data_IF_469417474897
#
_entry.id   IF_469417474897
#
_cell.length_a   1.000
_cell.length_b   1.000
_cell.length_c   1.000
_cell.angle_alpha   90.00
_cell.angle_beta   90.00
_cell.angle_gamma   90.00
#
_symmetry.space_group_name_H-M   'P 1'
#
loop_
_entity.id
_entity.type
_entity.pdbx_description
1 polymer ?
#
# COMPACT_ATOMS: atom_id res chain seq x y z
N UNK A 1 -18.34 -46.68 39.04
CA UNK A 1 -16.29 -46.68 38.49
C UNK A 1 -16.38 -45.37 37.89
N UNK A 2 -15.89 -44.62 38.08
CA UNK A 2 -15.12 -43.02 38.01
C UNK A 2 -14.52 -43.27 36.52
N UNK A 3 -15.10 -42.61 35.21
CA UNK A 3 -14.37 -42.87 34.21
C UNK A 3 -12.56 -42.07 34.68
N UNK A 4 -11.59 -42.65 34.55
CA UNK A 4 -10.17 -42.14 34.23
C UNK A 4 -9.91 -41.64 32.99
N UNK A 5 -10.41 -40.03 32.90
CA UNK A 5 -9.69 -39.15 31.72
C UNK A 5 -8.31 -39.34 31.39
N UNK A 6 -7.91 -40.41 30.63
CA UNK A 6 -6.27 -40.69 30.54
C UNK A 6 -5.44 -39.50 29.82
N UNK A 7 -6.50 -37.88 29.12
CA UNK A 7 -6.18 -36.90 28.83
C UNK A 7 -6.48 -35.85 29.53
N UNK A 8 -5.45 -35.03 30.44
CA UNK A 8 -5.68 -34.02 30.96
C UNK A 8 -6.81 -33.25 30.12
N UNK A 9 -8.12 -32.64 30.32
CA UNK A 9 -9.20 -31.81 30.12
C UNK A 9 -9.26 -30.54 30.59
N UNK A 10 -8.41 -29.45 29.40
CA UNK A 10 -8.65 -28.59 29.64
C UNK A 10 -9.61 -27.18 29.38
N UNK A 11 -9.98 -27.06 29.98
CA UNK A 11 -11.08 -25.55 29.90
C UNK A 11 -10.18 -24.92 29.08
N UNK A 12 -10.64 -25.25 27.52
CA UNK A 12 -10.09 -23.88 26.52
C UNK A 12 -10.99 -22.83 26.28
N UNK A 13 -10.73 -21.07 26.95
CA UNK A 13 -11.12 -20.51 27.56
C UNK A 13 -11.58 -19.56 25.92
N UNK A 14 -13.43 -19.70 26.19
CA UNK A 14 -13.83 -18.60 24.93
C UNK A 14 -13.42 -17.96 24.06
N UNK A 15 -12.75 -18.46 23.13
CA UNK A 15 -11.71 -16.63 22.16
C UNK A 15 -13.30 -15.74 22.46
N UNK A 16 -13.72 -15.29 22.91
CA UNK A 16 -14.14 -14.15 21.97
C UNK A 16 -14.08 -13.23 20.77
N UNK A 17 -14.18 -13.62 20.43
CA UNK A 17 -13.92 -12.42 18.84
C UNK A 17 -14.01 -10.96 18.99
N UNK A 18 -13.82 -10.02 19.13
CA UNK A 18 -13.60 -8.88 19.38
C UNK A 18 -14.99 -8.20 18.67
N UNK A 19 -15.92 -8.20 19.13
CA UNK A 19 -16.96 -7.87 18.25
C UNK A 19 -16.41 -6.56 17.19
N UNK A 20 -16.05 -7.01 15.96
CA UNK A 20 -16.07 -5.42 15.41
C UNK A 20 -16.30 -4.27 15.27
N UNK A 21 -16.60 -3.10 16.27
CA UNK A 21 -17.03 -1.97 15.91
C UNK A 21 -15.88 -0.70 16.66
N UNK A 22 -14.85 -1.30 16.59
CA UNK A 22 -13.69 -0.50 17.07
C UNK A 22 -13.68 0.13 15.76
N UNK A 23 -13.64 1.79 15.44
CA UNK A 23 -13.26 2.44 14.22
C UNK A 23 -11.37 2.17 14.13
N UNK A 24 -11.09 1.28 13.05
CA UNK A 24 -9.89 0.86 12.69
C UNK A 24 -8.97 2.18 12.49
N UNK A 25 -8.74 2.76 13.28
CA UNK A 25 -7.82 3.74 13.40
C UNK A 25 -6.80 3.34 12.19
N UNK A 26 -6.07 3.89 10.98
CA UNK A 26 -4.91 3.67 10.23
C UNK A 26 -3.83 3.60 11.39
N UNK A 27 -3.27 2.51 10.41
CA UNK A 27 -1.73 1.88 11.88
C UNK A 27 -0.84 2.72 11.27
N UNK A 28 -0.29 3.76 12.22
CA UNK A 28 0.84 4.51 12.35
C UNK A 28 1.67 3.94 11.55
N UNK A 29 2.99 4.69 10.91
CA UNK A 29 4.18 4.25 10.20
C UNK A 29 5.19 5.78 10.55
N UNK A 30 6.16 5.10 9.90
CA UNK A 30 7.70 5.73 9.67
C UNK A 30 7.10 7.06 9.01
N UNK A 31 7.52 8.34 9.03
CA UNK A 31 7.83 9.20 7.61
C UNK A 31 8.90 9.14 6.61
N UNK A 32 8.28 9.50 5.40
CA UNK A 32 9.41 9.09 4.88
C UNK A 32 9.41 10.26 4.04
N UNK A 33 10.24 11.22 3.39
CA UNK A 33 9.96 12.20 2.68
C UNK A 33 10.53 11.82 1.26
N UNK A 34 9.60 11.66 0.41
CA UNK A 34 9.86 11.11 -0.93
C UNK A 34 11.09 12.36 -1.87
N UNK A 35 10.86 13.43 -1.65
CA UNK A 35 11.25 14.75 -1.89
C UNK A 35 13.05 14.60 -1.67
N UNK A 36 13.18 14.29 -0.05
CA UNK A 36 14.64 13.99 0.43
C UNK A 36 15.48 13.03 0.12
N UNK A 37 14.30 11.85 -0.03
CA UNK A 37 14.76 10.58 -0.40
C UNK A 37 15.15 9.75 1.08
N UNK A 38 14.85 10.15 2.19
CA UNK A 38 15.19 10.03 3.77
C UNK A 38 13.97 10.41 4.57
N UNK A 39 13.97 9.52 5.83
CA UNK A 39 13.39 9.54 6.91
C UNK A 39 12.97 11.12 7.41
N UNK A 40 12.12 11.79 8.23
CA UNK A 40 11.77 12.60 8.21
C UNK A 40 12.30 12.93 10.19
N UNK A 41 13.32 13.34 10.97
CA UNK A 41 13.88 13.35 11.78
C UNK A 41 13.23 14.52 12.87
N UNK A 42 12.84 14.51 13.90
CA UNK A 42 12.06 15.87 15.04
C UNK A 42 13.66 16.44 15.33
N UNK A 43 13.39 17.38 16.40
CA UNK A 43 14.58 18.03 16.46
C UNK A 43 15.57 17.34 17.79
N UNK A 44 14.86 16.19 17.89
CA UNK A 44 15.71 14.87 18.84
C UNK A 44 16.29 13.96 18.03
N UNK A 45 16.75 14.10 16.72
CA UNK A 45 16.77 12.94 15.80
C UNK A 45 16.06 11.66 15.73
N UNK A 46 14.79 11.89 16.10
CA UNK A 46 14.40 10.39 16.33
C UNK A 46 13.23 10.82 14.63
N UNK A 47 12.84 9.41 14.25
CA UNK A 47 12.31 9.20 13.07
C UNK A 47 10.70 9.61 13.19
N UNK A 48 9.80 10.39 12.70
CA UNK A 48 8.63 10.93 12.84
C UNK A 48 7.73 9.79 12.90
N UNK A 49 6.65 9.75 13.44
CA UNK A 49 4.96 8.84 12.88
C UNK A 49 4.89 9.61 11.72
N UNK A 50 3.81 8.63 10.99
CA UNK A 50 3.08 9.35 9.93
C UNK A 50 1.63 8.61 10.76
N UNK A 51 0.78 9.16 10.76
CA UNK A 51 -0.63 8.62 11.18
C UNK A 51 -1.78 8.74 10.18
N UNK A 52 -2.93 8.20 10.31
CA UNK A 52 -4.19 8.28 9.85
C UNK A 52 -3.93 8.51 7.90
N UNK A 53 -4.22 10.00 7.38
CA UNK A 53 -4.12 10.58 6.04
C UNK A 53 -3.10 9.76 5.60
N UNK A 54 -2.28 10.96 6.28
CA UNK A 54 -0.65 10.74 6.33
C UNK A 54 0.26 9.11 5.98
N UNK A 55 -0.01 8.48 7.01
CA UNK A 55 0.44 7.12 6.80
C UNK A 55 -0.40 6.41 5.49
N UNK A 56 -1.61 6.23 5.27
CA UNK A 56 -2.32 6.01 4.07
C UNK A 56 -1.33 6.35 2.97
N UNK A 57 -1.34 7.37 2.92
CA UNK A 57 -0.60 8.28 1.45
C UNK A 57 1.00 7.47 1.55
N UNK A 58 1.29 7.55 2.68
CA UNK A 58 2.92 6.86 2.30
C UNK A 58 3.01 5.23 2.15
N UNK A 59 1.71 4.66 2.55
CA UNK A 59 1.66 3.54 2.18
C UNK A 59 1.10 3.48 0.55
N UNK A 60 0.49 4.18 -0.31
CA UNK A 60 0.09 4.38 -1.38
C UNK A 60 1.42 4.38 -2.76
N UNK A 61 1.99 5.38 -1.95
CA UNK A 61 3.38 6.03 -2.57
C UNK A 61 4.54 4.82 -2.67
N UNK A 62 4.47 4.01 -1.40
CA UNK A 62 5.01 3.24 -0.91
C UNK A 62 5.11 1.77 -2.42
N UNK A 63 3.68 1.41 -2.20
CA UNK A 63 2.93 0.22 -3.32
C UNK A 63 3.27 0.48 -4.32
N UNK A 64 3.08 1.65 -4.67
CA UNK A 64 2.96 1.76 -6.62
C UNK A 64 5.20 2.42 -7.31
N UNK A 65 5.93 2.70 -6.12
CA UNK A 65 7.42 2.39 -6.13
C UNK A 65 8.14 0.89 -5.67
N UNK A 66 6.93 0.12 -5.26
CA UNK A 66 7.67 -1.46 -5.51
C UNK A 66 7.71 -2.29 -6.49
N UNK A 67 8.29 -3.12 -7.13
CA UNK A 67 8.01 -3.95 -8.25
C UNK A 67 7.53 -5.36 -7.38
N UNK A 68 6.33 -5.68 -7.56
CA UNK A 68 5.57 -7.45 -6.88
C UNK A 68 6.30 -8.38 -7.10
N UNK A 69 6.90 -8.68 -5.75
CA UNK A 69 7.91 -10.23 -5.52
C UNK A 69 9.21 -9.75 -5.52
N UNK A 70 9.89 -8.53 -5.58
CA UNK A 70 11.41 -8.43 -5.98
C UNK A 70 11.84 -8.25 -4.44
N UNK A 71 10.76 -8.28 -3.10
CA UNK A 71 10.84 -8.13 -1.99
C UNK A 71 10.35 -9.24 -0.98
N UNK A 72 11.01 -10.55 -0.75
CA UNK A 72 11.03 -11.65 0.22
C UNK A 72 10.05 -11.27 1.38
N UNK A 73 10.18 -10.15 1.86
CA UNK A 73 9.88 -9.95 3.70
C UNK A 73 8.60 -9.41 3.14
N UNK A 74 7.52 -8.86 1.78
CA UNK A 74 6.48 -8.75 1.27
C UNK A 74 5.36 -9.60 0.70
N UNK A 75 4.45 -9.74 0.99
CA UNK A 75 2.92 -10.16 0.38
C UNK A 75 3.15 -9.63 -0.95
N UNK A 76 2.66 -10.77 -1.84
CA UNK A 76 2.90 -10.76 -3.07
C UNK A 76 1.59 -10.09 -3.86
N UNK A 77 0.79 -9.27 -2.86
CA UNK A 77 -0.33 -8.26 -3.04
C UNK A 77 0.33 -6.81 -2.92
N UNK A 78 1.53 -6.79 -2.42
CA UNK A 78 2.28 -5.67 -2.60
C UNK A 78 2.62 -5.39 -3.46
N UNK A 79 3.01 -3.80 -3.78
CA UNK A 79 3.60 -3.37 -5.13
C UNK A 79 3.05 -3.67 -6.66
N UNK A 80 3.47 -3.52 -7.61
CA UNK A 80 2.75 -3.21 -8.97
C UNK A 80 3.73 -4.14 -9.97
N UNK A 81 3.71 -4.61 -11.00
CA UNK A 81 4.19 -5.08 -12.60
C UNK A 81 4.66 -4.84 -13.02
N UNK A 82 5.43 -3.49 -12.44
CA UNK A 82 6.12 -2.04 -13.40
C UNK A 82 7.05 -2.58 -14.75
N UNK A 83 7.60 -2.83 -14.23
CA UNK A 83 8.95 -4.06 -15.57
C UNK A 83 7.96 -4.60 -16.62
N UNK A 84 7.21 -5.61 -16.38
CA UNK A 84 6.46 -6.23 -17.12
C UNK A 84 5.58 -5.50 -17.96
N UNK A 85 4.45 -4.35 -17.04
CA UNK A 85 3.91 -3.55 -17.67
C UNK A 85 5.00 -2.28 -18.83
N UNK A 86 6.06 -1.84 -18.76
CA UNK A 86 7.04 -1.11 -19.00
C UNK A 86 7.43 -1.92 -20.52
N UNK A 87 7.32 -3.12 -20.29
CA UNK A 87 7.95 -4.25 -21.42
C UNK A 87 6.55 -4.48 -22.53
N UNK A 88 5.62 -3.63 -22.54
CA UNK A 88 4.42 -3.89 -23.77
C UNK A 88 5.07 -2.72 -24.67
N UNK A 89 4.89 -3.18 -26.20
CA UNK A 89 5.63 -2.58 -27.50
C UNK A 89 5.06 -1.43 -27.79
N UNK A 90 3.75 -0.56 -27.41
CA UNK A 90 3.27 0.31 -27.22
C UNK A 90 2.57 1.14 -26.25
N UNK A 91 2.78 2.20 -26.60
CA UNK A 91 2.60 3.67 -25.26
C UNK A 91 1.00 2.99 -25.09
N UNK A 92 0.38 2.51 -25.60
CA UNK A 92 -0.95 2.68 -25.19
C UNK A 92 -1.49 1.34 -24.30
N UNK A 93 -0.53 0.44 -24.73
CA UNK A 93 -0.36 -0.94 -24.14
C UNK A 93 0.16 -0.69 -22.61
N UNK A 94 1.25 0.23 -22.65
CA UNK A 94 1.73 0.47 -21.37
C UNK A 94 1.13 1.14 -20.51
N UNK A 95 -0.15 2.33 -20.54
CA UNK A 95 -0.59 3.14 -20.00
C UNK A 95 -1.48 2.44 -19.21
N UNK A 96 -2.66 1.31 -20.36
CA UNK A 96 -3.26 0.50 -19.96
C UNK A 96 -2.89 -0.73 -18.81
N UNK A 97 -1.78 -1.12 -18.94
CA UNK A 97 -1.18 -2.19 -17.97
C UNK A 97 -0.74 -1.56 -16.81
N UNK A 98 0.07 -0.17 -16.30
CA UNK A 98 -0.03 0.31 -15.72
C UNK A 98 -1.21 0.85 -14.69
N UNK A 99 -1.71 1.12 -15.41
CA UNK A 99 -3.17 1.78 -14.65
C UNK A 99 -4.09 0.45 -14.06
N UNK A 100 -4.04 -0.71 -14.97
CA UNK A 100 -4.65 -2.02 -14.06
C UNK A 100 -3.55 -2.94 -12.86
N UNK A 101 -2.47 -2.75 -13.14
CA UNK A 101 -1.67 -3.05 -12.09
C UNK A 101 -1.55 -1.63 -10.48
N UNK A 102 -1.47 -0.65 -10.92
CA UNK A 102 -1.20 0.23 -9.99
C UNK A 102 -3.14 -0.10 -9.42
N UNK A 103 -4.09 0.19 -10.03
CA UNK A 103 -5.39 0.12 -8.85
C UNK A 103 -5.48 -0.97 -8.47
N UNK A 104 -4.90 -2.99 -9.02
CA UNK A 104 -5.12 -3.19 -8.04
C UNK A 104 -4.24 -3.76 -6.85
N UNK A 105 -2.99 -2.74 -7.27
CA UNK A 105 -2.33 -2.79 -5.63
C UNK A 105 -2.72 -1.76 -4.84
N UNK A 106 -3.34 -0.84 -5.22
CA UNK A 106 -3.68 0.15 -4.18
C UNK A 106 -5.15 -0.58 -3.55
N UNK A 107 -6.29 -1.20 -4.37
CA UNK A 107 -7.28 -1.55 -3.89
C UNK A 107 -7.42 -2.85 -3.32
N UNK A 108 -6.11 -3.30 -3.03
CA UNK A 108 -6.01 -4.39 -1.95
C UNK A 108 -5.88 -4.29 -0.22
N UNK A 109 -5.68 -2.90 -0.46
CA UNK A 109 -6.06 -1.58 1.05
C UNK A 109 -7.31 -1.75 1.33
N UNK A 110 -8.07 -1.98 2.58
CA UNK A 110 -9.01 -2.25 2.47
C UNK A 110 -10.06 -0.62 2.55
N UNK A 111 -8.81 0.22 3.32
CA UNK A 111 -9.18 1.97 3.18
C UNK A 111 -8.90 2.50 2.00
N UNK A 112 -8.76 1.95 0.90
CA UNK A 112 -8.72 2.54 -1.13
C UNK A 112 -11.02 2.72 -0.91
N UNK A 113 -10.64 3.52 -1.54
CA UNK A 113 -12.47 3.65 -1.65
C UNK A 113 -12.15 3.36 -3.40
N UNK A 114 -11.18 4.32 -4.24
CA UNK A 114 -10.97 4.56 -5.74
C UNK A 114 -9.96 4.72 -5.75
N UNK A 115 -9.39 4.11 -7.25
CA UNK A 115 -8.09 5.08 -7.77
C UNK A 115 -8.64 4.96 -9.06
N UNK A 116 -8.40 6.36 -9.80
CA UNK A 116 -8.79 7.20 -11.21
C UNK A 116 -7.98 8.09 -11.55
N UNK A 117 -8.05 8.67 -12.55
CA UNK A 117 -7.94 9.88 -13.46
C UNK A 117 -6.21 9.77 -13.91
N UNK A 118 -6.03 8.93 -14.23
CA UNK A 118 -4.60 8.44 -15.25
C UNK A 118 -4.58 9.53 -15.67
N UNK A 119 -3.29 10.03 -15.72
CA UNK A 119 -2.68 10.47 -16.75
C UNK A 119 -0.86 10.76 -16.96
N UNK A 120 -1.06 10.81 -18.26
CA UNK A 120 0.48 9.97 -18.54
C UNK A 120 1.25 10.88 -19.77
N UNK A 121 2.36 10.81 -19.17
CA UNK A 121 3.37 12.06 -19.74
C UNK A 121 4.77 11.62 -20.28
N UNK A 122 4.83 11.06 -21.85
CA UNK A 122 6.02 10.64 -22.06
C UNK A 122 7.00 12.02 -22.03
N UNK A 123 8.06 11.71 -21.91
CA UNK A 123 9.24 12.81 -21.77
C UNK A 123 10.54 11.45 -22.02
N UNK A 124 11.64 12.18 -22.39
CA UNK A 124 13.19 11.89 -23.32
C UNK A 124 13.71 11.35 -21.77
N UNK A 125 13.23 11.31 -20.41
CA UNK A 125 13.81 10.97 -19.15
C UNK A 125 12.86 10.04 -18.61
N UNK A 126 11.62 9.27 -19.37
CA UNK A 126 10.52 8.33 -18.65
C UNK A 126 9.13 8.88 -18.87
N UNK A 127 8.43 7.89 -18.45
CA UNK A 127 6.99 8.29 -18.36
C UNK A 127 6.73 8.75 -17.09
N UNK A 128 6.07 10.12 -17.00
CA UNK A 128 5.12 11.17 -15.99
C UNK A 128 3.97 10.51 -15.60
N UNK A 129 3.59 10.04 -14.91
CA UNK A 129 2.04 9.16 -14.37
C UNK A 129 1.69 10.24 -13.11
N UNK A 130 0.34 10.63 -13.44
CA UNK A 130 -0.30 10.74 -12.18
C UNK A 130 -1.59 10.61 -11.84
N UNK A 131 -2.09 10.24 -10.67
CA UNK A 131 -3.49 9.68 -10.31
C UNK A 131 -4.23 9.99 -9.34
N UNK A 132 -5.28 10.18 -9.33
CA UNK A 132 -5.89 10.42 -7.55
C UNK A 132 -6.57 9.65 -7.17
N UNK A 133 -6.48 9.09 -6.12
CA UNK A 133 -6.51 8.11 -5.29
C UNK A 133 -7.21 8.59 -3.87
N UNK A 134 -8.43 7.85 -3.29
CA UNK A 134 -9.48 8.09 -2.14
C UNK A 134 -9.48 7.12 -1.51
N UNK A 135 -9.02 7.58 -0.51
CA UNK A 135 -9.52 6.69 1.08
C UNK A 135 -10.82 7.06 1.67
N UNK A 136 -11.48 5.73 2.09
CA UNK A 136 -13.36 5.43 2.91
C UNK A 136 -13.09 7.02 3.66
N UNK A 137 -11.75 7.22 4.06
CA UNK A 137 -12.16 8.33 5.49
C UNK A 137 -11.27 9.41 5.27
N UNK A 138 -10.57 9.71 3.62
CA UNK A 138 -10.18 10.56 3.73
C UNK A 138 -10.49 11.45 2.22
N UNK A 139 -10.89 12.67 1.88
CA UNK A 139 -10.36 13.29 1.04
C UNK A 139 -9.47 12.93 -0.28
N UNK A 140 -9.77 12.65 -1.33
CA UNK A 140 -9.28 12.32 -2.67
C UNK A 140 -7.38 13.17 -2.61
N UNK A 141 -6.69 12.18 -3.25
CA UNK A 141 -5.06 13.20 -3.10
C UNK A 141 -4.48 12.30 -4.91
N UNK A 142 -3.97 13.42 -4.96
CA UNK A 142 -3.26 13.15 -6.52
C UNK A 142 -1.92 12.38 -5.97
N UNK A 143 -0.90 11.26 -6.41
CA UNK A 143 -0.04 10.94 -6.84
C UNK A 143 0.47 11.35 -7.78
N UNK A 144 2.13 11.91 -7.61
CA UNK A 144 2.61 11.50 -9.30
C UNK A 144 3.97 10.31 -9.04
N UNK A 145 4.42 9.61 -10.14
CA UNK A 145 5.20 8.82 -10.29
C UNK A 145 5.71 8.94 -11.21
N UNK A 146 7.31 8.63 -11.49
CA UNK A 146 8.09 8.73 -12.71
C UNK A 146 8.70 7.34 -12.48
N UNK A 147 8.70 6.71 -13.92
CA UNK A 147 9.16 5.48 -14.27
C UNK A 147 10.32 5.99 -15.32
N UNK A 148 11.53 5.46 -15.09
CA UNK A 148 12.67 5.56 -15.40
C UNK A 148 12.52 4.64 -16.89
N UNK A 149 12.77 4.58 -18.26
CA UNK A 149 12.84 3.59 -19.26
C UNK A 149 14.38 3.59 -19.50
#
# INVERSE_FOLDING_TARGET
>A
MAEKNLFPVFDVPEITTPTQSETRTYKPSVFFDYEKGDFRLDGAHKMTASTGKEAYMQWCRKAVMTERDACLAYSTDIGIEGEAALAEGDHAAVESALEKTITEALMVNTHTEYVRGFEFSWRADGLYLAFTVKGKEWEEETISALFST
#
